data_IF_892165934209
#
_entry.id   IF_892165934209
#
_cell.length_a   1.000
_cell.length_b   1.000
_cell.length_c   1.000
_cell.angle_alpha   90.00
_cell.angle_beta   90.00
_cell.angle_gamma   90.00
#
_symmetry.space_group_name_H-M   'P 1'
#
loop_
_entity.id
_entity.type
_entity.pdbx_description
1 polymer ?
#
# COMPACT_ATOMS: atom_id res chain seq x y z
N UNK A 1 4.94 0.29 22.36
CA UNK A 1 4.24 -0.59 20.90
C UNK A 1 3.70 0.96 20.65
N UNK A 2 3.61 1.04 18.98
CA UNK A 2 3.00 1.59 18.35
C UNK A 2 2.09 1.01 17.79
N UNK A 3 0.82 1.24 18.41
CA UNK A 3 -0.78 0.17 17.78
C UNK A 3 -0.52 0.59 16.03
N UNK A 4 -0.04 -0.31 15.70
CA UNK A 4 -0.07 -0.24 13.88
C UNK A 4 -1.45 -0.50 13.48
N UNK A 5 -2.28 0.24 12.64
CA UNK A 5 -3.49 -0.09 11.78
C UNK A 5 -3.56 -1.33 11.03
N UNK A 6 -4.35 -1.68 10.58
CA UNK A 6 -4.81 -2.99 9.84
C UNK A 6 -4.03 -2.38 8.51
N UNK A 7 -3.09 -2.92 8.17
CA UNK A 7 -2.50 -2.78 6.57
C UNK A 7 -2.56 -4.02 5.92
N UNK A 8 -3.13 -3.87 4.66
CA UNK A 8 -2.90 -4.86 3.28
C UNK A 8 -1.52 -5.56 2.83
N UNK A 9 -2.02 -6.62 2.30
CA UNK A 9 -0.79 -7.07 1.47
C UNK A 9 -1.07 -6.87 0.10
N UNK A 10 0.25 -6.93 -0.96
CA UNK A 10 -0.01 -6.75 -2.07
C UNK A 10 -1.07 -7.72 -2.98
N UNK A 11 -1.55 -8.70 -2.51
CA UNK A 11 -2.45 -10.01 -2.92
C UNK A 11 -4.11 -9.62 -2.86
N UNK A 12 -4.25 -8.40 -1.41
CA UNK A 12 -5.22 -8.49 -1.16
C UNK A 12 -6.32 -7.01 -2.07
N UNK A 13 -5.81 -7.07 -2.88
CA UNK A 13 -6.29 -6.13 -4.21
C UNK A 13 -7.89 -5.68 -3.98
N UNK A 14 -8.76 -7.22 -3.55
CA UNK A 14 -10.25 -6.72 -4.22
C UNK A 14 -11.24 -5.70 -2.37
N UNK A 15 -9.95 -5.91 -1.31
CA UNK A 15 -10.56 -5.43 -0.56
C UNK A 15 -10.15 -3.83 -0.39
N UNK A 16 -8.27 -3.80 -0.77
CA UNK A 16 -8.36 -2.13 -1.11
C UNK A 16 -9.04 -2.16 -2.30
N UNK A 17 -9.70 -2.10 -3.06
CA UNK A 17 -10.57 -1.58 -4.61
C UNK A 17 -11.46 -1.56 -3.35
N UNK A 18 -12.58 -2.14 -2.57
CA UNK A 18 -13.36 -2.13 -2.06
C UNK A 18 -13.76 -0.25 -0.96
N UNK A 19 -11.82 -0.74 0.01
CA UNK A 19 -12.34 0.13 0.64
C UNK A 19 -12.15 1.69 0.37
N UNK A 20 -11.50 2.04 -1.05
CA UNK A 20 -11.55 3.17 -1.95
C UNK A 20 -12.70 3.31 -2.23
N UNK A 21 -13.80 2.54 -2.60
CA UNK A 21 -14.97 3.04 -3.26
C UNK A 21 -15.39 3.25 -2.23
N UNK A 22 -15.53 2.71 -0.64
CA UNK A 22 -16.14 3.34 -0.03
C UNK A 22 -15.35 4.63 1.17
N UNK A 23 -14.48 5.43 0.28
CA UNK A 23 -13.87 6.65 0.64
C UNK A 23 -12.84 6.53 1.57
N UNK A 24 -12.74 5.01 1.88
CA UNK A 24 -11.48 5.34 2.90
C UNK A 24 -9.68 5.35 1.97
N UNK A 25 -8.88 5.24 2.94
CA UNK A 25 -7.48 5.41 2.57
C UNK A 25 -7.12 4.11 3.36
N UNK A 26 -6.79 2.90 2.36
CA UNK A 26 -6.37 1.43 3.05
C UNK A 26 -4.65 2.24 2.75
N UNK A 27 -4.33 0.95 4.10
CA UNK A 27 -2.75 1.39 3.63
C UNK A 27 -2.06 -0.50 3.44
N UNK A 28 -1.10 -0.01 2.76
CA UNK A 28 -0.71 -1.34 2.11
C UNK A 28 0.59 -1.69 2.53
N UNK A 29 1.34 -2.56 2.99
CA UNK A 29 2.70 -3.14 3.39
C UNK A 29 3.06 -3.22 1.77
N UNK A 30 4.41 -3.12 1.64
CA UNK A 30 5.21 -3.76 0.58
C UNK A 30 6.32 -4.13 0.61
N UNK A 31 7.02 -5.44 0.37
CA UNK A 31 8.32 -6.28 0.47
C UNK A 31 9.34 -5.53 -0.59
N UNK A 32 8.88 -5.41 -1.63
CA UNK A 32 9.85 -4.63 -2.69
C UNK A 32 9.00 -3.47 -3.77
N UNK A 33 9.80 -2.02 -4.14
CA UNK A 33 9.70 -1.19 -4.87
C UNK A 33 8.65 -1.92 -6.05
N UNK A 34 9.01 -3.08 -6.07
CA UNK A 34 8.06 -3.90 -8.07
C UNK A 34 6.72 -3.48 -8.00
N UNK A 35 6.33 -4.18 -6.20
CA UNK A 35 4.81 -4.43 -5.69
C UNK A 35 3.94 -3.12 -6.10
N UNK A 36 4.69 -1.87 -6.03
CA UNK A 36 4.15 -1.14 -5.98
C UNK A 36 3.36 -0.94 -7.05
N UNK A 37 4.21 -1.39 -8.66
CA UNK A 37 3.68 -1.22 -9.40
C UNK A 37 2.65 -2.12 -10.21
N UNK A 38 2.74 -3.55 -9.57
CA UNK A 38 1.86 -4.65 -9.39
C UNK A 38 0.79 -4.44 -8.77
N UNK A 39 0.54 -3.66 -7.66
CA UNK A 39 -0.84 -2.98 -6.67
C UNK A 39 -1.20 -1.93 -7.95
N UNK A 40 -0.37 -1.27 -8.39
CA UNK A 40 -1.12 0.02 -9.27
C UNK A 40 -1.78 -0.56 -10.43
N UNK A 41 -1.28 -1.93 -11.00
CA UNK A 41 -1.58 -2.82 -12.09
C UNK A 41 -3.30 -2.82 -12.23
N UNK A 42 -3.00 -3.64 -10.51
CA UNK A 42 -4.51 -4.53 -10.54
C UNK A 42 -5.63 -3.51 -9.90
N UNK A 43 -5.01 -2.29 -9.16
CA UNK A 43 -6.39 -1.74 -8.96
C UNK A 43 -6.82 -0.87 -10.28
N UNK A 44 -5.91 -0.75 -11.81
CA UNK A 44 -6.56 -0.45 -12.81
C UNK A 44 -7.71 -1.56 -13.60
N UNK A 45 -7.62 -2.24 -13.09
CA UNK A 45 -8.48 -3.67 -13.38
C UNK A 45 -9.97 -3.28 -12.91
N UNK A 46 -9.77 -3.06 -11.61
CA UNK A 46 -10.86 -2.48 -11.04
C UNK A 46 -11.58 -0.77 -11.21
N UNK A 47 -10.98 -0.20 -11.79
CA UNK A 47 -11.15 0.94 -12.48
C UNK A 47 -10.83 1.93 -12.05
N UNK A 48 -9.36 2.33 -11.11
CA UNK A 48 -8.49 2.91 -10.29
C UNK A 48 -7.57 3.78 -11.21
N UNK A 49 -7.19 4.87 -11.73
CA UNK A 49 -5.92 5.12 -12.27
C UNK A 49 -5.24 6.11 -11.41
N UNK A 50 -3.74 6.20 -11.46
CA UNK A 50 -3.13 7.21 -10.96
C UNK A 50 -3.36 8.35 -11.62
N UNK A 51 -3.51 9.77 -10.67
CA UNK A 51 -3.35 11.23 -11.11
C UNK A 51 -2.36 11.25 -11.84
N UNK A 52 -3.34 12.53 -12.58
CA UNK A 52 -2.11 13.22 -13.27
C UNK A 52 -0.45 14.07 -13.05
N UNK A 53 -1.30 14.83 -12.18
CA UNK A 53 -0.32 15.16 -11.07
C UNK A 53 -1.02 15.24 -10.01
N UNK A 54 0.49 15.50 -9.23
CA UNK A 54 1.07 15.13 -7.67
C UNK A 54 0.41 13.81 -7.46
N UNK A 55 0.42 12.73 -7.65
CA UNK A 55 0.07 11.62 -7.45
C UNK A 55 1.06 11.01 -6.66
N UNK A 56 2.26 11.11 -5.95
CA UNK A 56 2.66 10.81 -4.95
C UNK A 56 3.09 12.18 -4.09
N UNK A 57 2.52 11.75 -2.90
CA UNK A 57 2.81 12.33 -1.64
C UNK A 57 3.98 11.91 -0.65
N UNK A 58 5.08 12.19 -0.59
CA UNK A 58 5.77 11.36 0.29
C UNK A 58 5.96 12.39 1.89
N UNK A 59 5.04 13.42 2.41
CA UNK A 59 4.24 13.88 3.50
C UNK A 59 3.33 14.00 3.93
N UNK A 60 2.48 13.05 3.23
CA UNK A 60 1.50 12.87 3.46
C UNK A 60 0.90 12.52 5.21
N UNK A 61 2.15 11.69 5.71
CA UNK A 61 2.48 10.69 6.94
C UNK A 61 3.05 11.45 7.65
N UNK A 62 3.38 11.85 9.23
CA UNK A 62 4.50 12.15 9.99
C UNK A 62 5.26 10.98 9.93
N UNK A 63 6.46 10.78 9.39
CA UNK A 63 7.43 9.97 9.52
C UNK A 63 8.10 9.79 10.72
N UNK A 64 8.16 10.71 11.79
CA UNK A 64 8.46 10.35 13.21
C UNK A 64 7.57 9.31 13.53
N UNK A 65 6.44 9.36 13.26
CA UNK A 65 5.65 8.77 13.94
C UNK A 65 5.25 7.39 13.15
N UNK A 66 5.44 7.42 11.73
CA UNK A 66 5.53 6.07 10.92
C UNK A 66 6.76 6.07 10.39
N UNK A 67 7.45 5.75 10.70
CA UNK A 67 9.48 5.84 9.60
C UNK A 67 9.17 4.96 9.00
N UNK A 68 8.53 3.76 8.61
CA UNK A 68 7.62 2.48 7.67
C UNK A 68 6.97 3.54 6.43
N UNK A 69 6.56 4.73 6.65
CA UNK A 69 5.71 5.44 5.62
C UNK A 69 6.57 6.03 4.69
N UNK A 70 6.41 5.57 3.16
CA UNK A 70 6.77 5.57 1.87
C UNK A 70 5.98 6.74 1.23
N UNK A 71 5.12 6.80 0.86
CA UNK A 71 4.41 7.96 0.13
C UNK A 71 2.44 7.18 0.08
N UNK A 72 2.00 8.54 -0.64
CA UNK A 72 0.70 8.69 -0.61
C UNK A 72 0.50 8.41 -1.67
N UNK A 73 -0.18 7.50 -2.39
CA UNK A 73 -0.65 7.70 -3.70
C UNK A 73 -2.77 8.25 -4.31
N UNK A 74 -2.32 9.21 -5.12
CA UNK A 74 -3.70 9.67 -5.44
C UNK A 74 -3.69 8.97 -7.31
N UNK A 75 -4.97 8.01 -6.85
CA UNK A 75 -5.63 7.57 -7.63
C UNK A 75 -7.15 8.59 -7.97
N UNK A 76 -7.28 7.89 -9.47
CA UNK A 76 -8.91 8.51 -9.69
C UNK A 76 -9.80 7.42 -9.98
N UNK A 77 -10.97 7.47 -9.48
CA UNK A 77 -12.22 6.00 -9.84
C UNK A 77 -12.98 6.56 -11.11
N UNK A 78 -12.53 5.93 -12.35
CA UNK A 78 -12.70 6.52 -13.43
C UNK A 78 -14.45 6.12 -13.29
N UNK A 79 -15.29 5.77 -12.54
CA UNK A 79 -16.61 5.72 -12.44
C UNK A 79 -17.20 6.26 -11.93
N UNK A 80 -16.87 7.43 -11.24
CA UNK A 80 -17.19 8.59 -10.45
C UNK A 80 -16.65 9.76 -10.32
N UNK A 81 -15.42 9.54 -10.71
CA UNK A 81 -14.50 10.61 -10.70
C UNK A 81 -13.65 11.20 -9.27
N UNK A 82 -14.50 10.25 -8.67
CA UNK A 82 -13.55 10.76 -7.54
C UNK A 82 -12.20 10.10 -7.08
N UNK A 83 -11.67 11.47 -6.26
CA UNK A 83 -9.92 11.44 -5.75
C UNK A 83 -10.61 10.21 -4.72
N UNK A 84 -9.37 8.99 -5.08
CA UNK A 84 -8.98 8.08 -4.02
C UNK A 84 -7.56 8.15 -3.89
N UNK A 85 -7.40 7.62 -2.34
CA UNK A 85 -5.97 7.26 -1.54
C UNK A 85 -5.56 6.25 -1.30
N UNK A 86 -4.32 5.92 -1.46
CA UNK A 86 -4.00 4.77 -0.95
C UNK A 86 -2.47 5.20 -0.67
N UNK A 87 -2.03 4.59 0.70
CA UNK A 87 -1.23 4.80 1.58
C UNK A 87 0.10 3.50 1.49
N UNK A 88 1.21 3.77 0.86
CA UNK A 88 2.31 2.68 1.03
C UNK A 88 3.19 2.63 1.99
N UNK A 89 3.72 1.44 2.79
CA UNK A 89 4.57 1.50 3.91
C UNK A 89 5.54 0.40 3.36
N UNK A 90 6.84 0.08 3.95
CA UNK A 90 7.84 -0.57 4.02
C UNK A 90 7.16 -1.76 4.89
N UNK A 91 7.41 -2.88 4.54
CA UNK A 91 6.65 -4.08 5.41
C UNK A 91 7.89 -4.20 6.13
N UNK A 92 7.59 -4.91 7.20
CA UNK A 92 9.04 -5.53 8.27
C UNK A 92 9.65 -6.44 7.72
N UNK A 93 11.06 -5.81 7.76
CA UNK A 93 12.30 -6.47 7.27
C UNK A 93 12.34 -7.49 8.35
N UNK A 94 12.01 -8.61 8.12
CA UNK A 94 12.33 -9.69 9.32
C UNK A 94 13.84 -10.20 9.19
N UNK A 95 14.52 -9.55 10.07
CA UNK A 95 16.02 -9.89 10.40
C UNK A 95 16.51 -11.47 9.99
N UNK A 96 15.46 -12.22 10.27
CA UNK A 96 15.53 -13.49 10.56
C UNK A 96 15.11 -14.15 9.14
N UNK A 97 14.94 -13.82 7.71
CA UNK A 97 14.96 -13.95 6.78
C UNK A 97 16.20 -14.58 6.35
N UNK A 98 17.34 -15.76 6.88
CA UNK A 98 18.29 -16.14 6.82
C UNK A 98 17.38 -17.84 7.89
N UNK A 99 17.59 -18.70 6.53
CA UNK A 99 17.08 -20.25 6.54
C UNK A 99 17.10 -20.76 8.13
N UNK A 100 15.99 -20.88 8.71
CA UNK A 100 16.25 -21.36 9.99
C UNK A 100 16.64 -22.94 9.24
N UNK A 101 17.95 -23.14 9.82
CA UNK A 101 18.49 -24.77 9.56
C UNK A 101 17.49 -25.74 9.97
N UNK A 102 16.98 -26.48 8.96
CA UNK A 102 16.17 -27.38 8.95
C UNK A 102 17.04 -28.58 9.69
N UNK A 103 16.90 -28.75 11.22
CA UNK A 103 17.77 -29.97 11.65
C UNK A 103 16.87 -31.16 11.06
N UNK A 104 17.80 -31.93 10.54
CA UNK A 104 17.30 -33.88 9.81
C UNK A 104 18.13 -33.91 10.85
N UNK A 105 17.09 -34.50 11.96
CA UNK A 105 17.62 -35.45 12.97
C UNK A 105 17.22 -36.58 12.56
#
# INVERSE_FOLDING_TARGET
MIKRGFRYQTGEIEEIAKLLKEGNIPEVDIDFEREIEEVISDLKVYGFEVAKENSYDYDAVNKIEHPDFMFRLKLIDKATGKTCFVDFYEGPKDENDGYDEIWWG
#
